data_IF_269548458278
#
_entry.id   IF_269548458278
#
_cell.length_a   1.000
_cell.length_b   1.000
_cell.length_c   1.000
_cell.angle_alpha   90.00
_cell.angle_beta   90.00
_cell.angle_gamma   90.00
#
_symmetry.space_group_name_H-M   'P 1'
#
loop_
_entity.id
_entity.type
_entity.pdbx_description
1 polymer ?
#
# COMPACT_ATOMS: atom_id res chain seq x y z
N UNK A 1 -28.98 -9.39 -5.77
CA UNK A 1 -28.85 -7.77 -6.08
C UNK A 1 -27.76 -7.36 -4.50
N UNK A 2 -26.90 -6.59 -4.70
CA UNK A 2 -26.65 -6.10 -3.67
C UNK A 2 -27.41 -4.53 -3.13
N UNK A 3 -26.62 -4.69 -1.68
CA UNK A 3 -28.27 -3.60 -0.84
C UNK A 3 -27.99 -1.83 -1.52
N UNK A 4 -28.54 -1.15 -1.51
CA UNK A 4 -28.40 0.12 -1.75
C UNK A 4 -27.71 0.92 -0.69
N UNK A 5 -26.65 1.30 -0.79
CA UNK A 5 -25.64 2.11 -0.13
C UNK A 5 -26.21 3.37 0.06
N UNK A 6 -25.99 4.07 1.71
CA UNK A 6 -25.97 5.08 1.73
C UNK A 6 -25.15 6.41 1.26
N UNK A 7 -25.88 7.37 1.06
CA UNK A 7 -25.37 8.60 -0.02
C UNK A 7 -24.24 8.96 0.61
N UNK A 8 -23.57 9.70 0.13
CA UNK A 8 -21.97 10.18 0.69
C UNK A 8 -21.90 11.20 1.52
N UNK A 9 -22.80 11.75 1.84
CA UNK A 9 -22.87 12.77 3.51
C UNK A 9 -23.34 11.89 4.75
N UNK A 10 -23.85 10.79 4.58
CA UNK A 10 -24.39 9.59 5.34
C UNK A 10 -22.75 8.44 5.47
N UNK A 11 -22.13 8.16 4.64
CA UNK A 11 -20.97 7.47 4.45
C UNK A 11 -19.87 8.25 5.22
N UNK A 12 -20.34 9.48 5.19
CA UNK A 12 -18.96 10.59 5.71
C UNK A 12 -18.87 10.62 7.58
N UNK A 13 -20.52 10.91 7.48
CA UNK A 13 -20.81 10.78 9.07
C UNK A 13 -20.08 9.51 9.69
N UNK A 14 -20.77 8.31 9.32
CA UNK A 14 -20.40 6.65 9.60
C UNK A 14 -19.07 7.06 9.76
N UNK A 15 -18.26 7.37 8.73
CA UNK A 15 -16.54 7.02 8.65
C UNK A 15 -16.18 8.32 10.06
N UNK A 16 -16.52 9.11 10.18
CA UNK A 16 -16.43 9.90 11.35
C UNK A 16 -17.10 9.56 12.28
N UNK A 17 -17.88 9.26 12.63
CA UNK A 17 -18.36 8.95 14.30
C UNK A 17 -17.86 7.62 14.70
N UNK A 18 -17.25 6.64 13.50
CA UNK A 18 -16.56 5.33 13.76
C UNK A 18 -15.62 5.89 14.52
N UNK A 19 -14.52 7.03 13.75
CA UNK A 19 -13.52 7.07 14.27
C UNK A 19 -13.31 7.74 15.43
N UNK A 20 -14.20 8.04 15.91
CA UNK A 20 -14.09 9.44 16.84
C UNK A 20 -14.76 8.22 18.42
N UNK A 21 -15.22 7.46 18.32
CA UNK A 21 -15.54 6.22 18.69
C UNK A 21 -14.40 5.29 19.29
N UNK A 22 -13.22 4.95 18.24
CA UNK A 22 -12.50 4.20 18.49
C UNK A 22 -11.44 5.10 18.78
N UNK A 23 -11.32 5.97 18.32
CA UNK A 23 -10.09 6.87 19.01
C UNK A 23 -10.29 6.80 21.07
N UNK A 24 -11.82 7.63 21.05
CA UNK A 24 -12.29 7.47 22.45
C UNK A 24 -12.21 6.14 23.21
N UNK A 25 -12.17 5.46 22.62
CA UNK A 25 -11.50 3.70 23.13
C UNK A 25 -9.98 3.56 22.98
N UNK A 26 -9.36 4.67 22.86
CA UNK A 26 -7.31 4.38 22.78
C UNK A 26 -7.16 3.84 22.00
N UNK A 27 -8.31 3.10 20.39
CA UNK A 27 -7.35 3.03 19.08
C UNK A 27 -6.79 4.09 18.59
N UNK A 28 -5.76 3.64 17.75
CA UNK A 28 -4.97 4.34 16.69
C UNK A 28 -5.16 4.19 15.50
N UNK A 29 -5.47 5.28 14.62
CA UNK A 29 -5.44 4.46 13.17
C UNK A 29 -4.14 4.53 12.83
N UNK A 30 -3.48 3.59 12.18
CA UNK A 30 -1.95 3.37 11.72
C UNK A 30 -2.21 3.20 10.63
N UNK A 31 -3.12 2.41 9.27
CA UNK A 31 -3.32 2.71 7.83
C UNK A 31 -4.42 2.90 7.45
N UNK A 32 -5.32 2.93 6.57
CA UNK A 32 -5.74 4.08 5.74
C UNK A 32 -7.73 3.23 6.10
N UNK A 33 -7.19 2.04 6.93
CA UNK A 33 -8.61 0.86 7.52
C UNK A 33 -8.71 0.37 8.73
N UNK A 34 -7.16 0.43 9.18
CA UNK A 34 -7.17 -0.48 10.33
C UNK A 34 -6.78 0.83 11.74
N UNK A 35 -7.56 -0.32 12.74
CA UNK A 35 -7.13 0.59 14.05
C UNK A 35 -6.58 -0.15 15.39
N UNK A 36 -5.32 0.32 16.11
CA UNK A 36 -4.81 -0.23 16.69
C UNK A 36 -4.64 0.25 18.21
N UNK A 37 -4.99 -0.70 19.30
CA UNK A 37 -3.93 0.10 20.69
C UNK A 37 -2.58 -0.08 20.27
N UNK A 38 -1.62 0.99 20.81
CA UNK A 38 -0.60 1.10 21.10
C UNK A 38 -0.05 0.04 20.93
N UNK A 39 1.39 -0.76 20.25
CA UNK A 39 2.01 -1.76 20.40
C UNK A 39 1.16 -3.29 19.81
N UNK A 40 -0.21 -2.82 19.54
CA UNK A 40 -0.93 -4.03 18.44
C UNK A 40 -1.46 -3.95 17.28
N UNK A 41 -0.74 -2.99 16.24
CA UNK A 41 -0.71 -3.43 15.22
C UNK A 41 -0.58 -4.71 14.53
N UNK A 42 -1.28 -5.02 13.12
CA UNK A 42 -0.97 -5.76 12.55
C UNK A 42 -0.17 -6.34 12.01
N UNK A 43 0.89 -7.18 12.70
CA UNK A 43 2.71 -7.28 11.65
C UNK A 43 2.39 -7.94 10.58
N UNK A 44 1.08 -8.37 10.37
CA UNK A 44 1.26 -9.34 8.62
C UNK A 44 0.77 -8.08 7.70
N UNK A 45 0.15 -7.04 7.95
CA UNK A 45 -0.68 -6.11 7.28
C UNK A 45 0.43 -4.97 7.36
N UNK A 46 1.22 -4.72 8.40
CA UNK A 46 2.65 -3.71 8.18
C UNK A 46 3.79 -4.50 6.97
N UNK A 47 3.81 -5.39 7.25
CA UNK A 47 4.71 -6.24 6.66
C UNK A 47 4.19 -5.68 4.67
N UNK A 48 3.07 -6.03 4.60
CA UNK A 48 2.60 -5.91 3.30
C UNK A 48 2.93 -4.23 3.20
N UNK A 49 2.19 -3.32 3.78
CA UNK A 49 2.21 -1.86 3.82
C UNK A 49 3.44 -1.18 3.53
N UNK A 50 4.74 -1.95 4.07
CA UNK A 50 5.96 -1.66 4.24
C UNK A 50 6.76 -1.95 3.43
N UNK A 51 6.04 -2.46 2.20
CA UNK A 51 6.77 -3.26 1.01
C UNK A 51 7.55 -4.55 1.33
N UNK A 52 7.15 -5.30 2.60
CA UNK A 52 7.97 -6.16 2.66
C UNK A 52 7.55 -7.62 1.83
N UNK A 53 8.25 -8.18 1.80
CA UNK A 53 8.10 -9.36 1.22
C UNK A 53 7.21 -10.72 1.53
N UNK A 54 6.42 -11.46 0.80
CA UNK A 54 5.71 -12.63 1.26
C UNK A 54 5.92 -13.57 0.40
N UNK A 55 5.83 -14.88 0.65
CA UNK A 55 5.28 -16.59 0.08
C UNK A 55 3.98 -16.48 -0.30
N UNK A 56 3.11 -16.43 -0.88
CA UNK A 56 1.84 -17.24 -1.10
C UNK A 56 1.79 -18.76 -0.90
N UNK A 57 0.85 -18.90 -0.12
CA UNK A 57 0.95 -20.78 0.11
C UNK A 57 -0.69 -21.34 -0.12
N UNK A 58 -1.15 -22.48 -0.90
CA UNK A 58 -2.57 -22.27 -1.42
C UNK A 58 -3.20 -21.66 -2.52
N UNK A 59 -3.99 -22.76 -2.86
CA UNK A 59 -5.05 -21.65 -4.31
C UNK A 59 -5.21 -20.18 -3.98
N UNK A 60 -4.72 -19.73 -5.10
CA UNK A 60 -5.41 -18.66 -5.54
C UNK A 60 -4.21 -17.17 -4.89
N UNK A 61 -3.28 -17.99 -3.93
CA UNK A 61 -2.63 -17.19 -3.06
C UNK A 61 -1.68 -16.41 -3.97
N UNK A 62 -1.18 -14.92 -3.45
CA UNK A 62 0.04 -14.29 -4.18
C UNK A 62 1.03 -14.10 -3.36
N UNK A 63 2.33 -14.08 -4.20
CA UNK A 63 3.47 -13.66 -3.53
C UNK A 63 4.51 -12.55 -4.37
N UNK A 64 5.55 -11.93 -3.22
CA UNK A 64 6.27 -10.99 -3.42
C UNK A 64 7.59 -11.02 -3.10
N UNK A 65 8.83 -11.38 -3.66
CA UNK A 65 10.22 -11.35 -3.44
C UNK A 65 10.93 -10.66 -4.10
N UNK A 66 11.54 -9.37 -3.31
CA UNK A 66 12.61 -8.78 -3.76
C UNK A 66 13.55 -9.21 -3.65
N UNK A 67 14.85 -9.03 -4.70
CA UNK A 67 15.76 -9.81 -5.32
C UNK A 67 17.05 -8.31 -4.65
N UNK A 68 18.11 -8.63 -4.23
CA UNK A 68 19.32 -7.56 -4.22
C UNK A 68 19.60 -6.55 -5.11
N UNK A 69 19.36 -7.45 -6.28
CA UNK A 69 19.42 -6.04 -7.81
C UNK A 69 17.76 -5.49 -8.11
N UNK A 70 17.47 -5.51 -6.68
CA UNK A 70 16.09 -4.33 -6.86
C UNK A 70 14.96 -5.16 -8.35
N UNK A 71 15.07 -6.40 -8.36
CA UNK A 71 14.34 -7.23 -9.21
C UNK A 71 13.15 -7.37 -8.05
N UNK A 72 11.88 -7.19 -8.78
CA UNK A 72 10.71 -7.59 -7.99
C UNK A 72 9.91 -8.72 -8.56
N UNK A 73 9.65 -9.98 -8.22
CA UNK A 73 9.04 -11.26 -8.56
C UNK A 73 7.97 -11.31 -7.89
N UNK A 74 6.28 -11.09 -8.65
CA UNK A 74 5.43 -11.40 -8.52
C UNK A 74 5.14 -13.04 -8.74
N UNK A 75 4.69 -13.50 -8.04
CA UNK A 75 4.34 -15.34 -8.51
C UNK A 75 2.39 -15.18 -7.70
N UNK A 76 1.87 -15.71 -8.57
CA UNK A 76 0.08 -16.38 -8.19
C UNK A 76 0.23 -17.62 -8.37
N UNK A 77 -0.75 -18.28 -7.40
CA UNK A 77 -0.81 -19.59 -7.40
C UNK A 77 -2.26 -19.90 -7.96
N UNK A 78 -2.34 -21.28 -8.42
CA UNK A 78 -3.51 -21.51 -9.31
C UNK A 78 -4.74 -21.35 -8.53
N UNK A 79 -5.57 -20.57 -8.79
CA UNK A 79 -7.36 -20.31 -8.27
C UNK A 79 -7.92 -21.61 -8.00
N UNK A 80 -8.30 -22.46 -8.72
CA UNK A 80 -8.84 -23.64 -8.64
C UNK A 80 -8.28 -24.90 -7.75
N UNK A 81 -9.08 -25.39 -6.84
CA UNK A 81 -8.57 -25.96 -5.55
C UNK A 81 -8.08 -27.19 -6.43
N UNK A 82 -9.32 -27.90 -7.03
CA UNK A 82 -8.95 -29.00 -8.15
C UNK A 82 -7.38 -29.04 -8.71
N UNK A 83 -7.23 -28.18 -9.52
CA UNK A 83 -6.13 -28.29 -10.11
C UNK A 83 -4.71 -27.62 -9.34
N UNK A 84 -4.82 -27.11 -8.03
CA UNK A 84 -3.79 -26.91 -6.93
C UNK A 84 -3.63 -28.21 -6.15
N UNK A 85 -4.58 -29.16 -5.89
CA UNK A 85 -4.46 -30.59 -5.40
C UNK A 85 -4.11 -31.28 -6.51
N UNK A 86 -4.09 -30.99 -7.49
CA UNK A 86 -3.11 -32.31 -8.59
C UNK A 86 -1.87 -31.39 -9.23
N UNK A 87 -1.38 -30.71 -8.42
CA UNK A 87 0.45 -30.27 -8.10
C UNK A 87 0.40 -29.30 -9.18
N UNK A 88 -0.49 -28.74 -9.69
CA UNK A 88 -0.56 -27.41 -10.68
C UNK A 88 -0.38 -26.26 -9.88
N UNK A 89 0.53 -25.67 -8.87
CA UNK A 89 0.57 -24.75 -7.94
C UNK A 89 0.85 -23.32 -8.01
N UNK A 90 1.62 -23.33 -9.27
CA UNK A 90 1.66 -21.96 -10.13
C UNK A 90 1.13 -21.75 -11.81
N UNK A 91 0.36 -20.42 -11.31
CA UNK A 91 -0.50 -19.94 -12.49
C UNK A 91 0.26 -19.21 -13.16
N UNK A 92 0.93 -18.02 -12.73
CA UNK A 92 1.88 -16.99 -13.35
C UNK A 92 3.01 -16.73 -12.19
N UNK A 93 3.96 -16.18 -12.81
CA UNK A 93 5.06 -15.39 -12.24
C UNK A 93 5.80 -14.39 -13.64
N UNK A 94 5.89 -13.12 -12.98
CA UNK A 94 6.35 -12.28 -13.72
C UNK A 94 7.49 -11.18 -13.07
N UNK A 95 8.05 -10.58 -13.34
CA UNK A 95 8.60 -9.81 -12.86
C UNK A 95 8.32 -8.19 -13.16
N UNK A 96 8.02 -7.68 -12.01
CA UNK A 96 7.84 -6.01 -12.12
C UNK A 96 8.50 -4.77 -12.89
N UNK A 97 8.18 -4.31 -14.09
CA UNK A 97 8.59 -3.73 -14.98
C UNK A 97 9.18 -2.19 -14.08
N UNK A 98 10.26 -1.82 -14.44
CA UNK A 98 10.85 -0.68 -13.95
C UNK A 98 9.74 0.58 -13.64
N UNK A 99 8.98 0.21 -14.69
CA UNK A 99 8.09 2.10 -14.32
C UNK A 99 6.80 1.76 -13.60
N UNK A 100 6.22 0.63 -13.36
CA UNK A 100 5.16 0.24 -12.71
C UNK A 100 5.87 0.32 -11.20
N UNK A 101 7.14 0.17 -10.82
CA UNK A 101 7.87 -0.21 -9.53
C UNK A 101 7.25 1.21 -8.45
N UNK A 102 7.22 2.45 -8.63
CA UNK A 102 7.07 3.49 -8.30
C UNK A 102 5.42 3.41 -7.36
N UNK A 103 4.77 2.88 -8.61
CA UNK A 103 3.06 2.96 -8.28
C UNK A 103 2.80 1.67 -7.30
N UNK A 104 3.80 0.84 -7.60
CA UNK A 104 3.74 -0.48 -6.67
C UNK A 104 4.38 -0.14 -5.19
N UNK A 105 5.39 0.53 -5.48
CA UNK A 105 5.76 1.10 -3.94
C UNK A 105 4.88 1.84 -2.66
N UNK A 106 4.17 3.27 -3.52
CA UNK A 106 3.79 4.02 -3.44
C UNK A 106 2.10 3.40 -2.57
N UNK A 107 1.66 2.36 -3.36
CA UNK A 107 0.20 1.54 -3.44
C UNK A 107 0.24 1.39 -1.63
N UNK A 108 1.48 0.38 -1.33
CA UNK A 108 1.45 0.07 -0.24
C UNK A 108 1.73 0.92 1.04
N UNK A 109 3.11 1.59 0.63
CA UNK A 109 3.62 3.08 1.48
C UNK A 109 2.66 3.42 2.26
N UNK A 110 1.83 4.45 1.25
CA UNK A 110 1.32 5.48 1.81
C UNK A 110 0.01 4.91 2.32
N UNK A 111 -0.42 3.72 2.58
CA UNK A 111 -1.82 3.28 3.41
C UNK A 111 -1.13 3.95 4.58
N UNK A 112 -0.09 3.41 5.23
CA UNK A 112 0.39 3.73 6.22
C UNK A 112 0.79 5.06 6.84
N UNK A 113 -0.08 5.25 8.19
CA UNK A 113 0.16 6.63 8.54
C UNK A 113 1.34 7.22 9.18
N UNK A 114 2.47 6.51 9.52
CA UNK A 114 3.21 6.44 9.84
C UNK A 114 4.40 6.94 8.67
N UNK A 115 5.66 7.76 9.00
CA UNK A 115 6.39 8.55 8.22
C UNK A 115 7.16 7.11 6.79
N UNK A 116 7.31 7.90 5.61
CA UNK A 116 7.99 6.69 5.21
C UNK A 116 9.33 7.23 4.59
N UNK A 117 10.52 6.57 4.75
CA UNK A 117 11.52 7.00 5.24
C UNK A 117 11.70 6.53 3.41
N UNK A 118 12.67 7.60 3.28
CA UNK A 118 13.13 7.66 1.65
C UNK A 118 13.87 6.68 1.12
N UNK A 119 14.73 6.21 1.93
CA UNK A 119 15.97 5.23 1.48
C UNK A 119 15.05 3.83 1.02
N UNK A 120 13.99 3.47 1.79
CA UNK A 120 13.17 2.74 1.44
C UNK A 120 13.15 2.49 -0.17
N UNK A 121 12.23 3.74 -0.67
CA UNK A 121 12.22 3.48 -2.26
C UNK A 121 13.33 2.72 -2.78
N UNK A 122 14.73 3.35 -2.77
CA UNK A 122 15.84 3.01 -3.36
C UNK A 122 16.21 1.15 -3.03
N UNK A 123 15.89 1.29 -1.65
CA UNK A 123 16.55 0.03 -1.22
C UNK A 123 15.30 -0.78 -2.02
N UNK A 124 14.24 -0.81 -2.02
CA UNK A 124 12.79 -1.80 -2.37
C UNK A 124 12.90 -2.18 -3.84
N UNK A 125 13.21 -0.84 -4.44
CA UNK A 125 12.83 -0.87 -5.86
C UNK A 125 14.30 -0.78 -6.67
N UNK A 126 15.13 -0.56 -6.31
CA UNK A 126 16.61 -0.38 -6.98
C UNK A 126 16.51 0.64 -7.76
N UNK A 127 15.74 1.74 -8.17
CA UNK A 127 15.02 3.30 -8.50
C UNK A 127 16.13 3.99 -7.88
N UNK A 128 16.64 4.91 -8.26
CA UNK A 128 17.28 6.52 -7.90
C UNK A 128 15.67 7.20 -8.01
N UNK A 129 15.96 7.90 -6.56
CA UNK A 129 14.69 8.67 -6.66
C UNK A 129 14.42 9.63 -7.34
N UNK A 130 15.41 10.12 -8.03
CA UNK A 130 15.46 11.09 -8.97
C UNK A 130 14.49 10.52 -10.21
N UNK A 131 14.32 9.76 -10.33
CA UNK A 131 13.23 9.38 -11.86
C UNK A 131 11.80 9.80 -10.69
N UNK A 132 11.63 9.70 -9.44
CA UNK A 132 10.22 10.02 -9.63
C UNK A 132 10.30 11.43 -9.00
N UNK A 133 11.13 12.35 -8.91
CA UNK A 133 11.20 14.02 -8.09
C UNK A 133 10.10 14.47 -8.65
N UNK A 134 9.90 14.58 -10.16
CA UNK A 134 8.72 15.19 -10.73
C UNK A 134 7.44 15.18 -9.88
N UNK A 135 6.97 13.55 -9.58
CA UNK A 135 6.04 13.47 -9.24
C UNK A 135 5.34 13.71 -7.32
N UNK A 136 6.17 13.61 -6.99
CA UNK A 136 7.07 14.36 -5.55
C UNK A 136 6.86 15.61 -5.57
N UNK A 137 7.07 16.58 -6.20
CA UNK A 137 7.44 17.69 -5.90
C UNK A 137 5.27 17.97 -6.94
N UNK A 138 5.47 17.91 -7.05
CA UNK A 138 3.47 17.82 -7.64
C UNK A 138 2.86 17.68 -6.38
N UNK A 139 2.63 16.01 -5.83
CA UNK A 139 2.59 15.64 -5.03
C UNK A 139 2.33 16.77 -3.53
N UNK A 140 3.74 17.35 -3.10
CA UNK A 140 3.53 18.73 -2.09
C UNK A 140 3.37 19.42 -2.62
N UNK A 141 3.26 19.61 -3.91
CA UNK A 141 2.56 21.01 -3.97
C UNK A 141 1.01 21.25 -4.33
N UNK A 142 0.64 19.52 -4.48
CA UNK A 142 -1.18 19.59 -4.19
C UNK A 142 -1.16 19.45 -2.87
N UNK A 143 -0.59 19.55 -1.83
CA UNK A 143 -0.64 19.04 -0.70
C UNK A 143 -0.76 17.92 -0.08
N UNK A 144 -0.65 17.09 -0.85
CA UNK A 144 -0.57 15.38 -0.63
C UNK A 144 0.10 15.01 0.30
N UNK A 145 1.41 15.25 0.34
CA UNK A 145 2.90 14.66 0.98
C UNK A 145 3.63 16.06 1.65
N UNK A 146 4.25 16.25 2.78
CA UNK A 146 5.21 17.14 3.02
C UNK A 146 6.60 15.80 2.99
N UNK A 147 7.70 16.63 2.68
CA UNK A 147 8.78 16.60 2.56
C UNK A 147 9.66 16.58 3.57
N UNK A 148 10.44 15.70 4.37
CA UNK A 148 11.81 15.96 5.18
C UNK A 148 13.00 15.54 4.63
N UNK A 149 14.36 15.36 5.20
CA UNK A 149 15.49 14.80 5.18
C UNK A 149 15.69 13.81 4.55
N UNK A 150 14.94 12.92 5.54
CA UNK A 150 14.69 11.26 5.79
C UNK A 150 13.42 10.51 5.57
N UNK A 151 12.45 11.29 5.19
CA UNK A 151 11.15 10.72 5.20
C UNK A 151 10.00 11.75 4.23
N UNK A 152 8.96 11.23 3.69
CA UNK A 152 8.25 11.62 3.66
C UNK A 152 6.85 11.66 4.48
N UNK A 153 6.23 12.25 4.04
CA UNK A 153 4.59 11.84 5.22
C UNK A 153 3.47 12.63 4.36
N UNK A 154 2.68 11.61 4.44
CA UNK A 154 1.39 11.97 3.95
C UNK A 154 0.53 12.42 4.84
N UNK A 155 0.27 13.65 4.21
CA UNK A 155 -1.46 14.98 5.08
C UNK A 155 -2.44 14.22 5.41
N UNK A 156 -3.15 15.07 6.06
CA UNK A 156 -4.42 14.68 6.05
C UNK A 156 -5.09 14.83 4.72
N UNK A 157 -4.89 15.68 4.00
CA UNK A 157 -5.45 15.79 3.02
C UNK A 157 -5.24 14.88 1.89
N UNK A 158 -3.63 14.63 1.99
CA UNK A 158 -3.81 12.92 1.12
C UNK A 158 -4.15 11.84 1.45
N UNK A 159 -4.44 11.61 3.04
CA UNK A 159 -5.26 10.78 3.44
C UNK A 159 -6.77 10.53 2.44
N UNK A 160 -7.06 11.91 2.24
CA UNK A 160 -8.39 11.44 2.25
C UNK A 160 -8.59 11.71 0.38
N UNK A 161 -7.54 12.07 -0.35
CA UNK A 161 -7.16 11.69 -1.58
C UNK A 161 -6.11 10.43 -2.19
N UNK A 162 -6.60 9.81 -1.45
CA UNK A 162 -4.71 8.97 -1.27
C UNK A 162 -4.46 8.48 -2.85
N UNK A 163 -5.77 8.15 -3.75
CA UNK A 163 -6.27 7.63 -5.26
C UNK A 163 -5.30 8.65 -6.17
N UNK A 164 -6.05 9.63 -5.72
CA UNK A 164 -5.44 10.96 -6.25
C UNK A 164 -3.60 11.13 -5.99
N UNK A 165 -2.98 11.05 -5.22
CA UNK A 165 -2.15 10.69 -5.31
C UNK A 165 -1.26 9.84 -5.86
N UNK A 166 -1.85 8.70 -5.58
CA UNK A 166 -1.09 7.32 -6.59
C UNK A 166 -1.04 7.45 -7.83
N UNK A 167 -2.45 8.19 -8.36
CA UNK A 167 -2.40 8.53 -9.65
C UNK A 167 -0.87 8.83 -10.48
N UNK A 168 -0.33 10.14 -9.49
CA UNK A 168 1.16 10.44 -10.03
C UNK A 168 1.68 9.61 -10.34
N UNK A 169 1.79 8.57 -9.84
CA UNK A 169 3.19 7.44 -9.59
C UNK A 169 2.67 6.38 -10.57
N UNK A 170 1.47 6.65 -11.40
CA UNK A 170 0.72 5.77 -12.27
C UNK A 170 2.16 5.67 -13.73
N UNK A 171 2.70 4.93 -14.19
CA UNK A 171 3.15 4.64 -15.42
C UNK A 171 2.31 5.25 -16.41
N UNK A 172 2.66 6.31 -17.66
CA UNK A 172 1.78 6.58 -19.23
C UNK A 172 2.16 5.11 -19.68
#
# INVERSE_FOLDING_TARGET
RPPVLPDDDALWDIFEQGHQLLTAAGYQQYETSAYAKPGYQCQHNLNYWRFGDYIGIGCGAHGKVTFPDGRILRTTKTRHPRGFMQGRYLESQRDVEAADKPFEFFMNRFRLLEPAPRVEFSQYTGLSEAVIRSQLDEAIAQGYLTECADYWQITEHGKLFLNSLLELFLAE
#
